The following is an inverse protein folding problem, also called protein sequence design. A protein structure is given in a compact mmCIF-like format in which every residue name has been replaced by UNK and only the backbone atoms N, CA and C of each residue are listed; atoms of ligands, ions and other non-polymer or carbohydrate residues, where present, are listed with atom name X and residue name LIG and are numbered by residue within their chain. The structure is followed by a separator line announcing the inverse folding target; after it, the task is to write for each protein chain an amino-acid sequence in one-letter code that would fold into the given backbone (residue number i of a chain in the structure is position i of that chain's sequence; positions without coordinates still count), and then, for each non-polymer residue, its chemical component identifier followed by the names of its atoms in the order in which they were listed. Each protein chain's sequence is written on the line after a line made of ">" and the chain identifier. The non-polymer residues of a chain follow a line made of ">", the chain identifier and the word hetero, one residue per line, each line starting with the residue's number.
data_IF_222579612563
#
_entry.id   IF_222579612563
#
_cell.length_a   1.000
_cell.length_b   1.000
_cell.length_c   1.000
_cell.angle_alpha   90.00
_cell.angle_beta   90.00
_cell.angle_gamma   90.00
#
_symmetry.space_group_name_H-M   'P 1'
#
loop_
_entity.id
_entity.type
_entity.pdbx_description
1 polymer ?
#
# COMPACT_ATOMS: atom_id res chain seq x y z
N UNK A 1 5.40 12.64 -26.41
CA UNK A 1 4.87 11.68 -25.17
C UNK A 1 4.58 12.95 -24.18
N UNK A 2 3.11 12.20 -24.25
CA UNK A 2 1.67 13.30 -23.52
C UNK A 2 2.04 13.11 -22.04
N UNK A 3 1.74 13.84 -20.97
CA UNK A 3 1.73 13.38 -20.14
C UNK A 3 2.78 13.10 -18.84
N UNK A 4 4.39 12.67 -19.59
CA UNK A 4 5.52 12.47 -18.55
C UNK A 4 6.25 13.40 -17.70
N UNK A 5 5.52 14.91 -18.39
CA UNK A 5 5.97 15.70 -17.69
C UNK A 5 6.13 16.32 -15.89
N UNK A 6 7.13 16.46 -15.25
CA UNK A 6 6.83 17.37 -14.16
C UNK A 6 6.68 19.03 -14.18
N UNK A 7 6.01 19.57 -13.60
CA UNK A 7 5.57 20.97 -13.55
C UNK A 7 6.23 21.66 -11.99
N UNK A 8 6.62 22.53 -12.24
CA UNK A 8 6.56 23.63 -11.14
C UNK A 8 5.67 24.08 -11.24
N UNK A 9 5.00 24.31 -9.65
CA UNK A 9 3.78 24.80 -9.84
C UNK A 9 3.83 26.46 -9.43
N UNK A 10 3.37 27.43 -10.08
CA UNK A 10 3.45 28.94 -10.21
C UNK A 10 1.47 29.35 -9.75
N UNK A 11 1.85 30.43 -9.42
CA UNK A 11 0.76 31.14 -8.28
C UNK A 11 -0.22 31.14 -9.42
N UNK A 12 -0.46 30.84 -10.98
CA UNK A 12 -2.05 30.61 -11.75
C UNK A 12 -2.27 29.35 -11.56
N UNK A 13 -1.51 28.49 -11.69
CA UNK A 13 -2.34 27.33 -11.09
C UNK A 13 -2.54 26.85 -9.56
N UNK A 14 -2.56 27.89 -8.83
CA UNK A 14 -2.97 27.86 -7.26
C UNK A 14 -4.68 28.58 -7.25
N UNK A 15 -5.05 29.18 -8.45
CA UNK A 15 -6.43 29.61 -8.42
C UNK A 15 -7.98 28.64 -8.47
N UNK A 16 -7.34 27.31 -8.67
CA UNK A 16 -8.19 26.09 -8.25
C UNK A 16 -7.40 25.17 -6.86
N UNK A 17 -7.62 24.97 -5.42
CA UNK A 17 -7.16 24.32 -4.66
C UNK A 17 -7.00 22.66 -5.52
N UNK A 18 -5.42 22.82 -5.11
CA UNK A 18 -4.79 21.87 -5.95
C UNK A 18 -5.04 20.54 -5.04
N UNK A 19 -5.36 20.55 -3.70
CA UNK A 19 -6.14 19.51 -2.88
C UNK A 19 -7.56 20.21 -2.55
N UNK A 20 -8.48 19.49 -2.43
CA UNK A 20 -9.86 19.37 -2.12
C UNK A 20 -10.16 18.27 -1.20
N UNK A 21 -11.20 18.97 -0.92
CA UNK A 21 -11.61 18.05 0.82
C UNK A 21 -10.81 17.54 1.72
N UNK A 22 -11.04 16.61 2.96
CA UNK A 22 -10.69 16.56 4.23
C UNK A 22 -10.29 15.35 4.20
N UNK A 23 -9.47 14.63 4.65
CA UNK A 23 -9.22 13.10 5.10
C UNK A 23 -9.41 12.04 4.11
N UNK A 24 -10.15 11.13 4.20
CA UNK A 24 -10.30 10.08 2.95
C UNK A 24 -11.08 10.84 1.75
N UNK A 25 -11.31 11.44 2.02
CA UNK A 25 -12.10 12.37 0.79
C UNK A 25 -11.82 13.22 0.15
N UNK A 26 -10.52 13.30 0.59
CA UNK A 26 -9.38 14.01 -0.55
C UNK A 26 -9.20 14.02 -1.60
N UNK A 27 -9.22 14.58 -2.36
CA UNK A 27 -8.90 14.34 -3.85
C UNK A 27 -8.05 15.43 -4.67
N UNK A 28 -7.22 15.48 -5.73
CA UNK A 28 -6.64 15.85 -6.16
C UNK A 28 -6.93 16.74 -7.19
N UNK A 29 -7.62 18.08 -7.70
CA UNK A 29 -8.50 18.72 -8.15
C UNK A 29 -9.63 18.56 -7.96
N UNK A 30 -10.09 18.09 -7.02
CA UNK A 30 -11.67 17.99 -6.55
C UNK A 30 -12.20 16.66 -7.63
N UNK A 31 -10.98 16.07 -8.22
CA UNK A 31 -11.34 14.76 -8.92
C UNK A 31 -10.96 13.53 -8.88
N UNK A 32 -9.57 12.80 -8.51
CA UNK A 32 -8.79 11.58 -7.91
C UNK A 32 -8.70 11.87 -6.64
N UNK A 33 -8.36 10.70 -6.07
CA UNK A 33 -7.97 10.41 -4.61
C UNK A 33 -6.41 10.49 -4.42
N UNK A 34 -5.91 10.33 -5.77
CA UNK A 34 -4.31 10.18 -5.07
C UNK A 34 -3.25 11.46 -6.37
N UNK A 35 -2.30 11.68 -5.35
CA UNK A 35 -1.50 12.68 -6.10
C UNK A 35 -0.34 12.20 -6.77
N UNK A 36 -0.31 10.80 -7.08
CA UNK A 36 0.87 9.79 -7.77
C UNK A 36 0.29 8.67 -8.48
N UNK A 37 0.49 8.69 -9.55
CA UNK A 37 -0.45 7.59 -10.67
C UNK A 37 0.47 7.46 -12.03
N UNK A 38 0.13 6.35 -12.53
CA UNK A 38 0.58 6.35 -13.56
C UNK A 38 -1.13 6.04 -14.78
N UNK A 39 -0.68 6.62 -15.74
CA UNK A 39 -2.23 6.91 -16.37
C UNK A 39 -2.82 8.28 -16.67
N UNK A 40 -4.21 8.16 -16.64
CA UNK A 40 -5.04 9.48 -16.54
C UNK A 40 -4.47 10.58 -17.58
N UNK A 41 -4.29 10.20 -18.46
CA UNK A 41 -3.72 11.16 -19.70
C UNK A 41 -4.95 12.41 -19.90
N UNK A 42 -5.46 11.96 -20.57
CA UNK A 42 -6.85 12.87 -20.91
C UNK A 42 -7.90 13.23 -19.05
N UNK A 43 -7.39 12.32 -18.45
CA UNK A 43 -8.52 12.80 -17.09
C UNK A 43 -8.45 14.60 -16.71
N UNK A 44 -9.65 15.26 -16.69
CA UNK A 44 -9.98 16.45 -16.36
C UNK A 44 -10.51 16.53 -15.08
N UNK A 45 -10.04 17.93 -14.62
CA UNK A 45 -10.72 18.34 -13.08
C UNK A 45 -12.17 18.26 -13.42
N UNK A 46 -12.36 18.44 -12.33
CA UNK A 46 -14.27 18.31 -12.28
C UNK A 46 -13.96 19.76 -11.66
N UNK A 47 -13.99 21.21 -12.13
CA UNK A 47 -14.43 22.44 -12.14
C UNK A 47 -15.60 22.67 -12.06
N UNK A 48 -16.37 23.49 -11.88
CA UNK A 48 -17.35 24.16 -11.87
C UNK A 48 -17.69 25.35 -12.94
N UNK A 49 -16.59 25.39 -13.05
CA UNK A 49 -15.74 26.79 -14.57
C UNK A 49 -15.30 25.85 -15.23
N UNK A 50 -16.31 25.89 -16.82
CA UNK A 50 -15.64 25.77 -17.90
C UNK A 50 -14.29 25.45 -18.31
N UNK A 51 -13.29 25.73 -17.28
CA UNK A 51 -12.23 25.79 -17.09
C UNK A 51 -12.05 23.99 -17.60
N UNK A 52 -10.63 23.90 -18.70
CA UNK A 52 -10.77 22.81 -19.29
C UNK A 52 -9.30 21.91 -18.70
N UNK A 53 -9.37 21.84 -17.32
CA UNK A 53 -7.64 21.24 -16.60
C UNK A 53 -7.63 20.14 -16.90
N UNK A 54 -6.32 19.93 -17.32
CA UNK A 54 -6.06 18.59 -17.34
C UNK A 54 -5.21 18.45 -15.93
N UNK A 55 -5.38 16.90 -15.41
CA UNK A 55 -4.80 16.37 -13.77
C UNK A 55 -3.46 16.57 -14.14
N UNK A 56 -2.75 16.04 -15.04
CA UNK A 56 -1.63 15.97 -15.52
C UNK A 56 -1.38 17.61 -15.90
N UNK A 57 -0.01 18.34 -15.43
CA UNK A 57 1.12 17.55 -14.73
C UNK A 57 1.24 17.36 -13.16
N UNK A 58 -0.18 17.23 -12.39
CA UNK A 58 -0.73 17.89 -11.09
C UNK A 58 -0.60 16.10 -10.80
N UNK A 59 -1.13 15.05 -11.45
CA UNK A 59 -1.10 13.71 -11.49
C UNK A 59 0.35 13.05 -11.57
N UNK A 60 1.58 12.90 -10.85
CA UNK A 60 2.77 12.59 -10.95
C UNK A 60 2.77 11.21 -11.20
N UNK A 61 3.52 10.66 -12.36
CA UNK A 61 3.98 9.17 -12.13
C UNK A 61 5.16 8.69 -11.63
N UNK A 62 6.32 9.96 -10.84
CA UNK A 62 7.53 9.76 -10.13
C UNK A 62 7.40 9.23 -8.69
N UNK A 63 7.70 8.19 -8.46
CA UNK A 63 7.88 7.59 -6.79
C UNK A 63 8.79 8.15 -6.19
N UNK A 64 8.61 7.72 -5.09
CA UNK A 64 9.25 8.22 -3.85
C UNK A 64 10.30 7.10 -3.96
N UNK A 65 11.57 6.87 -3.94
CA UNK A 65 12.56 6.32 -4.11
C UNK A 65 13.24 6.05 -2.47
N UNK A 66 13.24 5.20 -1.56
CA UNK A 66 13.90 4.66 0.04
C UNK A 66 14.83 3.65 -0.85
N UNK A 67 15.92 3.79 -0.55
CA UNK A 67 16.77 2.56 -0.26
C UNK A 67 16.95 1.99 1.24
N UNK A 68 16.80 0.79 1.64
CA UNK A 68 16.91 0.25 3.05
C UNK A 68 18.08 -0.95 2.63
N UNK A 69 19.58 -0.29 3.48
CA UNK A 69 20.75 -1.51 2.79
C UNK A 69 20.61 -2.37 4.01
N UNK A 70 20.06 -3.79 3.02
CA UNK A 70 19.65 -5.13 3.99
C UNK A 70 20.71 -5.82 4.66
N UNK A 71 21.95 -5.42 3.92
CA UNK A 71 22.95 -6.53 4.68
C UNK A 71 24.08 -5.49 5.24
N UNK A 72 24.20 -4.01 5.44
CA UNK A 72 24.74 -3.48 6.33
C UNK A 72 24.52 -2.34 7.60
N UNK A 73 22.80 -2.74 6.94
CA UNK A 73 22.61 -1.32 7.93
C UNK A 73 21.21 -2.17 8.99
N UNK A 74 20.73 -3.32 8.07
CA UNK A 74 19.95 -4.13 9.46
C UNK A 74 20.67 -5.52 9.78
N UNK A 75 21.67 -5.02 11.08
CA UNK A 75 22.61 -6.32 12.05
C UNK A 75 21.49 -7.15 12.13
N UNK A 76 21.58 -8.21 11.50
CA UNK A 76 21.21 -9.68 11.51
C UNK A 76 19.53 -9.65 11.48
N UNK A 77 18.95 -9.47 9.62
CA UNK A 77 18.19 -9.87 9.11
C UNK A 77 17.89 -11.34 9.67
N UNK A 78 17.11 -11.85 9.78
CA UNK A 78 16.32 -12.79 10.32
C UNK A 78 14.71 -13.87 9.73
N UNK A 79 14.84 -15.08 10.03
CA UNK A 79 13.20 -15.12 9.39
C UNK A 79 12.04 -14.61 10.28
N UNK A 80 12.16 -14.00 10.82
CA UNK A 80 11.15 -12.87 11.45
C UNK A 80 11.05 -11.42 10.69
N UNK A 81 11.94 -11.24 9.95
CA UNK A 81 12.12 -9.79 8.90
C UNK A 81 11.52 -10.18 7.40
N UNK A 82 9.90 -9.76 7.57
CA UNK A 82 9.26 -9.84 6.63
C UNK A 82 8.79 -8.66 6.00
N UNK A 83 9.22 -8.33 4.77
CA UNK A 83 8.29 -7.64 4.08
C UNK A 83 6.74 -6.88 3.68
N UNK A 84 5.82 -6.51 4.20
CA UNK A 84 4.46 -6.95 3.48
C UNK A 84 4.32 -5.47 2.74
N UNK A 85 4.02 -5.55 1.51
CA UNK A 85 3.28 -5.07 0.31
C UNK A 85 1.91 -5.32 0.47
N UNK A 86 0.81 -4.11 0.38
CA UNK A 86 -0.57 -4.03 0.26
C UNK A 86 -1.36 -2.81 -0.49
N UNK A 87 -2.53 -2.95 -0.89
CA UNK A 87 -3.05 -2.13 -1.40
C UNK A 87 -3.97 -1.28 -0.06
N UNK A 88 -4.58 -0.21 -0.27
CA UNK A 88 -5.26 0.55 0.47
C UNK A 88 -6.14 -0.02 1.00
N UNK A 89 -6.38 -0.90 0.51
CA UNK A 89 -7.81 -1.75 1.24
C UNK A 89 -7.84 -2.21 2.39
N UNK A 90 -6.14 -2.68 2.02
CA UNK A 90 -5.80 -3.20 3.84
C UNK A 90 -5.29 -2.22 4.78
N UNK A 91 -4.89 -1.23 3.93
CA UNK A 91 -4.10 -0.23 5.28
C UNK A 91 -5.53 0.92 5.84
N UNK A 92 -6.25 0.75 4.60
CA UNK A 92 -7.52 2.10 5.20
C UNK A 92 -8.53 1.22 6.27
N UNK A 93 -7.90 0.13 6.63
CA UNK A 93 -8.56 -0.39 8.28
C UNK A 93 -8.13 -1.52 8.92
N UNK A 94 -6.74 -1.68 8.49
CA UNK A 94 -5.89 -2.70 9.52
C UNK A 94 -4.43 -1.77 9.84
N UNK A 95 -4.17 -1.58 11.11
CA UNK A 95 -3.03 -0.26 11.73
C UNK A 95 -1.61 -1.23 11.20
N UNK A 96 -0.76 -1.12 11.54
CA UNK A 96 0.87 -1.36 10.88
C UNK A 96 0.95 -2.68 12.20
N UNK A 97 0.41 -2.00 13.47
CA UNK A 97 0.45 -2.48 14.76
C UNK A 97 0.04 -3.70 14.84
N UNK A 98 -1.71 -4.06 13.99
CA UNK A 98 -2.43 -4.92 13.72
C UNK A 98 -1.64 -6.57 13.02
N UNK A 99 -0.91 -5.64 12.06
CA UNK A 99 0.09 -6.19 10.98
C UNK A 99 0.86 -7.00 11.16
N UNK A 100 1.75 -5.95 12.31
CA UNK A 100 2.50 -6.51 12.65
C UNK A 100 2.67 -7.94 13.74
N UNK A 101 1.23 -7.98 14.96
CA UNK A 101 0.58 -8.98 15.68
C UNK A 101 0.46 -10.06 14.88
N UNK A 102 -0.27 -10.46 13.56
CA UNK A 102 -0.84 -11.21 12.68
C UNK A 102 0.08 -11.69 12.16
N UNK A 103 1.59 -10.87 11.83
CA UNK A 103 2.66 -11.91 11.17
C UNK A 103 3.36 -12.93 12.78
N UNK A 104 3.39 -11.97 13.23
CA UNK A 104 4.45 -12.39 14.53
C UNK A 104 3.48 -13.82 15.36
N UNK A 105 1.80 -13.54 14.79
CA UNK A 105 1.28 -14.88 15.45
C UNK A 105 1.55 -16.09 14.65
N UNK A 106 1.48 -15.35 13.44
CA UNK A 106 1.42 -16.61 11.79
C UNK A 106 3.09 -17.30 11.73
N UNK A 107 4.10 -16.37 11.78
CA UNK A 107 5.72 -17.17 12.78
C UNK A 107 5.59 -17.85 13.80
N UNK A 108 4.75 -17.52 14.80
CA UNK A 108 4.79 -18.89 16.07
C UNK A 108 3.97 -19.88 15.92
N UNK A 109 2.60 -19.64 15.38
CA UNK A 109 1.94 -20.89 15.14
C UNK A 109 2.67 -21.81 14.17
N UNK A 110 3.44 -21.21 13.36
CA UNK A 110 4.43 -21.98 12.48
C UNK A 110 5.31 -23.08 13.01
N UNK A 111 5.94 -22.58 13.78
CA UNK A 111 6.89 -23.09 14.48
C UNK A 111 7.01 -24.87 15.41
N UNK A 112 5.30 -24.37 16.32
CA UNK A 112 4.85 -24.94 17.24
C UNK A 112 4.17 -26.16 16.54
N UNK A 113 3.66 -26.23 15.16
CA UNK A 113 3.70 -27.23 14.59
C UNK A 113 4.46 -28.62 14.27
N UNK A 114 5.80 -28.20 13.98
CA UNK A 114 6.62 -29.19 13.66
C UNK A 114 6.77 -29.99 12.32
N UNK A 115 6.13 -29.15 11.51
CA UNK A 115 5.95 -29.47 10.28
C UNK A 115 7.13 -29.11 9.09
N UNK A 116 7.52 -29.37 8.43
CA UNK A 116 8.26 -28.88 7.31
C UNK A 116 7.30 -27.74 6.21
N UNK A 117 6.34 -27.44 6.95
CA UNK A 117 5.55 -26.36 6.02
C UNK A 117 6.24 -24.86 6.06
N UNK A 118 7.13 -24.61 5.68
CA UNK A 118 7.72 -23.06 5.33
C UNK A 118 6.95 -22.49 3.81
N UNK A 119 6.95 -23.57 2.86
CA UNK A 119 6.10 -23.53 1.72
C UNK A 119 4.77 -22.28 2.21
N UNK A 120 4.43 -22.99 3.09
CA UNK A 120 2.70 -22.13 3.06
C UNK A 120 2.76 -21.57 4.07
N UNK A 121 3.63 -20.96 5.30
CA UNK A 121 4.04 -19.93 6.08
C UNK A 121 3.60 -18.71 5.42
N UNK A 122 3.90 -18.40 4.61
CA UNK A 122 4.05 -16.69 4.28
C UNK A 122 2.50 -16.82 3.59
N UNK A 123 2.04 -17.75 3.03
CA UNK A 123 0.46 -18.16 2.49
C UNK A 123 -0.45 -17.79 3.20
N UNK A 124 -0.42 -18.17 4.22
CA UNK A 124 -1.24 -18.28 5.53
C UNK A 124 -1.34 -17.12 6.08
N UNK A 125 0.29 -16.10 6.35
CA UNK A 125 0.13 -14.94 6.57
C UNK A 125 -0.80 -14.03 5.73
N UNK A 126 -0.54 -13.93 4.47
CA UNK A 126 -1.06 -13.29 3.53
C UNK A 126 -2.65 -13.94 3.39
N UNK A 127 -3.12 -14.64 3.59
CA UNK A 127 -4.36 -15.48 3.97
C UNK A 127 -5.07 -14.35 5.07
N UNK A 128 -4.34 -14.18 5.94
CA UNK A 128 -5.17 -13.95 7.07
C UNK A 128 -4.69 -12.22 7.54
N UNK A 129 -3.93 -11.65 6.44
CA UNK A 129 -3.88 -10.30 6.50
C UNK A 129 -5.02 -9.64 5.70
N UNK A 130 -5.36 -10.82 3.99
CA UNK A 130 -6.77 -10.28 3.92
C UNK A 130 -8.21 -10.56 4.67
N UNK A 131 -7.87 -11.38 5.30
CA UNK A 131 -8.76 -11.50 6.37
C UNK A 131 -9.40 -11.06 7.35
N UNK A 132 -8.56 -9.60 7.66
CA UNK A 132 -8.56 -9.18 8.68
C UNK A 132 -8.97 -7.86 8.46
N UNK A 133 -9.14 -7.61 7.11
CA UNK A 133 -9.17 -6.63 6.21
C UNK A 133 -10.58 -6.43 5.46
N UNK A 134 -10.91 -7.90 4.96
CA UNK A 134 -12.28 -7.92 4.71
C UNK A 134 -13.56 -8.24 5.19
N UNK A 135 -13.07 -8.72 6.47
CA UNK A 135 -14.28 -9.22 7.61
C UNK A 135 -15.60 -9.16 7.04
N UNK A 136 -16.30 -9.42 7.53
CA UNK A 136 -17.63 -10.64 7.33
C UNK A 136 -18.90 -9.60 7.12
N UNK A 137 -19.51 -9.59 6.21
CA UNK A 137 -20.99 -9.02 5.69
C UNK A 137 -22.10 -9.15 7.29
N UNK A 138 -22.12 -7.96 7.61
CA UNK A 138 -23.18 -8.07 8.90
C UNK A 138 -24.78 -7.20 8.29
N UNK A 139 -25.67 -7.14 9.15
CA UNK A 139 -26.62 -6.29 9.03
C UNK A 139 -26.35 -4.88 8.32
N UNK A 140 -25.63 -4.33 8.66
CA UNK A 140 -24.70 -2.98 8.73
C UNK A 140 -23.71 -3.19 8.00
N UNK A 141 -23.40 -3.67 6.86
CA UNK A 141 -22.23 -3.52 6.09
C UNK A 141 -21.21 -4.43 6.35
N UNK A 142 -20.31 -4.80 5.67
CA UNK A 142 -19.02 -5.37 5.87
C UNK A 142 -18.36 -4.75 7.07
N UNK A 143 -18.42 -6.16 8.56
CA UNK A 143 -17.35 -5.61 9.59
C UNK A 143 -16.51 -6.43 9.85
N UNK A 144 -15.40 -6.13 10.88
CA UNK A 144 -14.21 -6.61 11.56
C UNK A 144 -14.79 -7.31 12.62
N UNK A 145 -14.19 -8.38 13.18
CA UNK A 145 -14.03 -8.76 14.63
C UNK A 145 -14.60 -7.98 15.65
N UNK A 146 -13.83 -6.99 15.83
CA UNK A 146 -14.10 -6.19 16.76
C UNK A 146 -15.35 -4.95 16.60
N UNK A 147 -16.40 -5.32 15.21
CA UNK A 147 -17.06 -4.61 15.04
C UNK A 147 -16.82 -3.17 14.21
N UNK A 148 -15.75 -3.35 13.82
CA UNK A 148 -15.52 -1.77 12.92
C UNK A 148 -15.07 -2.34 11.87
N UNK A 149 -15.93 -0.54 10.83
CA UNK A 149 -15.61 -1.13 9.67
C UNK A 149 -14.71 -1.48 8.75
N UNK A 150 -15.14 -2.72 8.05
CA UNK A 150 -14.16 -3.56 7.17
C UNK A 150 -14.27 -2.80 5.59
N UNK A 151 -12.97 -3.36 4.93
CA UNK A 151 -12.84 -2.58 3.37
C UNK A 151 -13.59 -3.44 2.83
N UNK A 152 -14.20 -2.18 1.94
CA UNK A 152 -14.97 -2.23 0.73
C UNK A 152 -14.33 -2.17 -0.89
N UNK A 153 -13.10 -1.81 -0.68
CA UNK A 153 -12.15 -2.15 -1.74
C UNK A 153 -11.38 -3.07 -2.19
N UNK A 154 -10.89 -3.14 -3.20
CA UNK A 154 -9.80 -4.56 -3.73
C UNK A 154 -9.08 -4.21 -2.75
N UNK A 155 -8.58 -5.55 -1.92
CA UNK A 155 -7.29 -6.12 -1.24
C UNK A 155 -6.40 -6.73 -1.95
N UNK A 156 -5.31 -6.40 -2.10
CA UNK A 156 -4.11 -7.40 -2.67
C UNK A 156 -2.85 -7.23 -1.68
N UNK A 157 -2.43 -8.24 -0.97
CA UNK A 157 -1.19 -8.43 -0.28
C UNK A 157 -0.18 -9.03 -0.49
N UNK A 158 1.27 -8.91 -0.49
CA UNK A 158 2.18 -9.58 -0.43
C UNK A 158 3.04 -9.99 0.33
N UNK A 159 3.54 -11.14 1.25
CA UNK A 159 4.44 -11.31 2.07
C UNK A 159 5.82 -11.72 2.12
N UNK A 160 6.26 -11.12 2.01
CA UNK A 160 8.05 -11.35 1.10
C UNK A 160 8.81 -11.65 2.21
N UNK A 161 9.31 -12.45 2.63
CA UNK A 161 11.08 -13.11 3.20
C UNK A 161 11.96 -12.51 3.12
N UNK A 162 12.93 -11.37 4.15
CA UNK A 162 13.83 -11.07 3.78
C UNK A 162 15.19 -11.88 3.76
N UNK A 163 15.46 -12.98 4.53
CA UNK A 163 16.55 -13.44 4.86
C UNK A 163 16.74 -14.39 3.86
N UNK A 164 15.84 -15.17 3.04
CA UNK A 164 16.14 -16.30 1.91
C UNK A 164 16.76 -14.74 0.52
N UNK A 165 16.54 -13.87 0.30
CA UNK A 165 16.97 -12.56 -0.66
C UNK A 165 18.46 -12.83 0.35
N UNK A 166 18.44 -12.68 0.92
CA UNK A 166 20.03 -11.99 1.57
C UNK A 166 20.78 -13.01 1.30
N UNK A 167 20.30 -14.45 2.04
CA UNK A 167 21.27 -15.52 1.45
C UNK A 167 21.73 -15.43 0.01
N UNK A 168 20.66 -15.75 -0.44
CA UNK A 168 21.13 -15.20 -2.34
C UNK A 168 22.05 -14.53 -2.87
N UNK A 169 21.77 -13.03 -2.02
CA UNK A 169 22.52 -12.30 -2.54
C UNK A 169 24.01 -12.68 -1.83
N UNK A 170 24.35 -12.70 -0.80
CA UNK A 170 25.63 -13.06 -0.42
C UNK A 170 26.66 -14.12 -1.25
N UNK A 171 25.72 -15.20 -1.69
CA UNK A 171 25.94 -16.43 -2.67
C UNK A 171 26.56 -16.05 -4.04
N UNK A 172 26.23 -14.74 -4.57
CA UNK A 172 26.22 -14.50 -5.86
C UNK A 172 27.88 -13.20 -5.53
N UNK A 173 27.78 -12.93 -4.62
CA UNK A 173 29.29 -12.04 -4.42
C UNK A 173 30.72 -12.24 -4.10
N UNK A 174 30.20 -13.93 -3.95
CA UNK A 174 31.40 -14.51 -3.55
C UNK A 174 31.84 -15.40 -4.77
#
# INVERSE_FOLDING_TARGET
>A
MTGWAYKKINHHDLKFPVVYGEGKCSRLLATIGVTRGFGDHDLRAQSYDKSNIFIKPFLTSQPEVRVIDIVNSCSNVDENDILILGTDGLWDVVSNEEVSKIVASGIKGTQASGKEDTKYKYITIAQELVMSARGKLSVCGWKKYDNTSATIDDISVFVIPLKGYKDEYEKYID
#
